data_IF_032899896088
#
_entry.id   IF_032899896088
#
_cell.length_a   1.000
_cell.length_b   1.000
_cell.length_c   1.000
_cell.angle_alpha   90.00
_cell.angle_beta   90.00
_cell.angle_gamma   90.00
#
_symmetry.space_group_name_H-M   'P 1'
#
loop_
_entity.id
_entity.type
_entity.pdbx_description
1 polymer ?
#
# COMPACT_ATOMS: atom_id res chain seq x y z
N UNK A 1 -20.81 9.92 -2.89
CA UNK A 1 -19.44 9.48 -2.85
C UNK A 1 -19.18 8.27 -2.42
N UNK A 2 -18.89 7.22 -3.39
CA UNK A 2 -18.48 5.59 -2.31
C UNK A 2 -17.01 6.18 -1.64
N UNK A 3 -16.92 6.13 -0.49
CA UNK A 3 -15.78 6.47 0.33
C UNK A 3 -15.15 5.08 1.03
N UNK A 4 -15.48 3.69 0.22
CA UNK A 4 -15.61 3.04 1.06
C UNK A 4 -13.71 2.09 -0.06
N UNK A 5 -12.77 2.06 1.03
CA UNK A 5 -11.80 1.25 0.72
C UNK A 5 -12.14 -0.22 0.97
N UNK A 6 -11.70 -0.42 0.09
CA UNK A 6 -10.99 -2.56 0.04
C UNK A 6 -9.60 -2.75 -0.23
N UNK A 7 -9.56 -3.70 0.47
CA UNK A 7 -8.28 -4.21 0.30
C UNK A 7 -7.84 -5.29 -0.83
N UNK A 8 -6.90 -4.87 -1.64
CA UNK A 8 -6.25 -5.75 -3.06
C UNK A 8 -6.06 -7.50 -3.00
N UNK A 9 -5.94 -7.82 -3.91
CA UNK A 9 -5.70 -9.07 -4.01
C UNK A 9 -4.27 -9.14 -4.62
N UNK A 10 -3.36 -9.81 -4.32
CA UNK A 10 -2.10 -10.31 -4.12
C UNK A 10 -1.62 -10.27 -6.50
N UNK A 11 -2.60 -11.26 -6.69
CA UNK A 11 -2.70 -11.11 -8.15
C UNK A 11 -3.45 -9.99 -8.86
N UNK A 12 -4.40 -8.92 -8.11
CA UNK A 12 -4.55 -7.69 -9.09
C UNK A 12 -3.74 -6.83 -9.80
N UNK A 13 -3.90 -6.12 -10.55
CA UNK A 13 -2.71 -4.79 -11.22
C UNK A 13 -3.26 -3.30 -10.95
N UNK A 14 -2.48 -3.07 -10.67
CA UNK A 14 -2.45 -1.76 -10.24
C UNK A 14 -1.81 -1.01 -11.70
N UNK A 15 -2.15 0.00 -12.16
CA UNK A 15 -1.52 1.30 -12.95
C UNK A 15 -1.52 2.73 -12.79
N UNK A 16 -0.35 3.26 -12.51
CA UNK A 16 -0.17 4.37 -12.15
C UNK A 16 0.96 5.08 -13.44
N UNK A 17 -0.06 6.52 -14.07
CA UNK A 17 0.63 6.80 -15.23
C UNK A 17 -0.02 5.79 -16.54
N UNK A 18 1.58 5.20 -17.06
CA UNK A 18 2.05 4.04 -18.04
C UNK A 18 2.29 2.95 -17.48
N UNK A 19 2.96 3.23 -15.99
CA UNK A 19 3.79 2.21 -15.41
C UNK A 19 2.18 1.29 -14.70
N UNK A 20 2.62 -0.03 -14.58
CA UNK A 20 2.08 -1.40 -14.36
C UNK A 20 2.72 -2.27 -13.43
N UNK A 21 1.97 -2.93 -12.07
CA UNK A 21 2.30 -3.46 -10.94
C UNK A 21 1.62 -4.18 -10.73
N UNK A 22 2.11 -5.51 -10.28
CA UNK A 22 1.16 -6.29 -9.40
C UNK A 22 1.67 -6.08 -8.04
N UNK A 23 -0.15 -6.18 -7.39
CA UNK A 23 -0.65 -6.01 -6.38
C UNK A 23 0.81 -6.46 -5.30
N UNK A 24 1.38 -7.70 -5.12
CA UNK A 24 2.25 -8.45 -4.79
C UNK A 24 4.00 -7.45 -4.79
N UNK A 25 4.19 -7.33 -6.45
CA UNK A 25 5.68 -6.98 -6.96
C UNK A 25 5.95 -5.23 -5.98
N UNK A 26 4.15 -4.58 -6.28
CA UNK A 26 4.36 -3.38 -5.14
C UNK A 26 4.38 -3.06 -3.63
N UNK A 27 3.89 -4.53 -3.14
CA UNK A 27 4.32 -4.83 -1.58
C UNK A 27 5.30 -5.29 -1.43
N UNK A 28 6.48 -5.94 -2.44
CA UNK A 28 7.60 -6.29 -2.08
C UNK A 28 8.90 -5.03 -2.15
N UNK A 29 8.36 -3.88 -3.21
CA UNK A 29 8.78 -2.75 -3.49
C UNK A 29 9.27 -1.64 -2.30
N UNK A 30 7.58 -1.68 -1.55
CA UNK A 30 7.65 -1.26 -0.42
C UNK A 30 8.08 -1.53 0.90
N UNK A 31 7.85 -3.15 1.06
CA UNK A 31 8.83 -4.13 1.94
C UNK A 31 10.26 -3.54 1.99
N UNK A 32 10.61 -3.45 0.48
CA UNK A 32 12.26 -3.27 0.60
C UNK A 32 12.19 -1.66 0.88
N UNK A 33 12.41 -0.76 0.40
CA UNK A 33 11.81 0.75 0.51
C UNK A 33 12.15 1.02 2.41
N UNK A 34 11.11 0.31 3.19
CA UNK A 34 10.79 -0.18 4.10
C UNK A 34 12.41 -0.44 5.23
N UNK A 35 12.55 -1.53 4.63
CA UNK A 35 13.81 -2.12 5.32
C UNK A 35 15.57 -1.60 5.08
N UNK A 36 15.07 -0.33 4.00
CA UNK A 36 16.41 0.26 3.95
C UNK A 36 16.13 1.48 4.46
N UNK A 37 15.03 1.90 5.37
CA UNK A 37 14.94 3.10 5.79
C UNK A 37 14.77 2.80 7.20
N UNK A 38 14.48 1.13 7.73
CA UNK A 38 14.62 1.05 9.06
C UNK A 38 16.01 0.42 9.50
N UNK A 39 16.82 0.12 8.18
CA UNK A 39 18.60 -0.61 8.85
C UNK A 39 19.04 0.73 9.75
N UNK A 40 19.26 0.36 10.89
CA UNK A 40 20.17 1.03 12.00
C UNK A 40 21.15 0.61 11.71
N UNK A 41 22.34 0.95 11.02
CA UNK A 41 23.74 0.62 11.54
C UNK A 41 24.43 1.48 13.01
N UNK A 42 24.38 0.64 14.16
CA UNK A 42 24.52 0.58 15.42
C UNK A 42 26.27 1.57 14.78
N UNK A 43 26.55 2.36 15.70
CA UNK A 43 27.90 3.05 16.04
C UNK A 43 28.14 3.13 17.50
N UNK A 44 28.93 2.26 17.44
CA UNK A 44 30.03 2.35 18.78
C UNK A 44 30.94 3.13 19.22
N UNK A 45 30.05 4.00 20.01
CA UNK A 45 30.86 5.00 20.43
C UNK A 45 31.47 4.90 22.06
N UNK A 46 32.46 4.65 22.43
CA UNK A 46 33.06 4.70 24.02
C UNK A 46 32.15 3.57 24.48
N UNK A 47 31.75 2.48 24.35
CA UNK A 47 31.16 1.43 25.03
C UNK A 47 29.64 1.49 25.32
N UNK A 48 28.86 2.61 25.21
CA UNK A 48 27.44 3.07 24.76
C UNK A 48 27.17 2.80 23.35
N UNK A 49 26.17 2.12 23.06
CA UNK A 49 25.70 1.78 21.89
C UNK A 49 24.06 2.42 21.77
N UNK A 50 24.70 4.16 21.21
CA UNK A 50 23.53 4.91 20.98
C UNK A 50 22.74 4.34 19.56
N UNK A 51 21.36 4.36 20.16
CA UNK A 51 20.39 3.89 18.59
C UNK A 51 19.88 5.49 18.84
N UNK A 52 20.20 5.70 17.21
CA UNK A 52 19.59 7.29 16.95
C UNK A 52 17.88 7.05 16.72
N UNK A 53 17.27 6.89 17.51
CA UNK A 53 15.72 6.55 17.28
C UNK A 53 14.90 7.17 16.42
N UNK A 54 15.16 7.56 15.68
CA UNK A 54 14.67 8.56 14.45
C UNK A 54 14.01 7.33 13.43
N UNK A 55 13.24 6.56 13.78
CA UNK A 55 13.08 5.71 12.99
C UNK A 55 11.32 6.06 12.46
N UNK A 56 10.65 6.88 12.79
CA UNK A 56 9.60 7.49 12.89
C UNK A 56 9.56 8.08 11.99
N UNK A 57 10.20 9.01 12.06
CA UNK A 57 11.19 10.20 10.83
C UNK A 57 11.11 9.73 9.62
N UNK A 58 11.92 8.47 9.76
CA UNK A 58 12.75 8.00 8.25
C UNK A 58 11.79 7.45 7.66
N UNK A 59 10.51 6.52 8.30
CA UNK A 59 9.33 5.79 8.20
C UNK A 59 8.39 7.04 7.62
N UNK A 60 8.45 8.11 7.94
CA UNK A 60 7.65 9.48 7.79
C UNK A 60 8.11 10.04 6.36
N UNK A 61 8.38 9.52 5.19
CA UNK A 61 8.69 9.79 4.34
C UNK A 61 9.00 10.10 3.31
N UNK A 62 9.17 10.33 1.90
CA UNK A 62 8.62 10.01 0.81
C UNK A 62 9.05 8.74 0.29
N UNK A 63 8.34 7.73 -0.45
CA UNK A 63 8.80 6.41 -0.73
C UNK A 63 8.55 6.69 -2.11
N UNK A 64 9.74 6.14 -2.78
CA UNK A 64 9.75 6.31 -4.55
C UNK A 64 9.68 5.19 -5.17
N UNK A 65 8.77 4.38 -5.83
CA UNK A 65 8.51 3.16 -6.43
C UNK A 65 9.30 3.24 -7.48
N UNK A 66 10.51 3.30 -7.75
CA UNK A 66 11.30 2.68 -9.51
C UNK A 66 11.06 4.15 -9.88
N UNK A 67 11.58 5.37 -9.47
CA UNK A 67 11.39 6.41 -10.01
C UNK A 67 10.08 6.88 -10.98
N UNK A 68 8.84 5.99 -10.62
CA UNK A 68 7.22 6.07 -11.39
C UNK A 68 6.17 6.59 -10.02
N UNK A 69 6.45 6.19 -8.89
CA UNK A 69 5.18 6.56 -8.11
C UNK A 69 6.17 7.08 -6.66
N UNK A 70 5.15 7.69 -6.43
CA UNK A 70 5.63 8.69 -5.35
C UNK A 70 4.86 8.80 -4.00
N UNK A 71 4.90 8.39 -2.84
CA UNK A 71 4.07 8.17 -1.87
C UNK A 71 4.32 8.67 -1.02
N UNK A 72 4.04 9.72 -0.06
CA UNK A 72 4.03 10.38 0.93
C UNK A 72 3.64 9.45 2.03
N UNK A 73 4.10 9.25 3.41
CA UNK A 73 3.87 8.27 4.25
C UNK A 73 3.70 8.71 5.62
N UNK A 74 2.32 9.10 6.41
CA UNK A 74 2.43 10.13 7.76
C UNK A 74 2.29 8.51 8.30
N UNK A 75 2.96 8.69 9.49
CA UNK A 75 3.09 7.66 10.72
C UNK A 75 2.66 8.29 11.97
N UNK A 76 1.49 7.64 12.77
CA UNK A 76 1.14 7.64 13.76
C UNK A 76 1.45 6.69 14.83
N UNK A 77 1.66 6.78 15.96
CA UNK A 77 2.07 5.81 17.17
C UNK A 77 1.95 4.10 16.50
N UNK A 78 1.15 3.83 15.92
CA UNK A 78 0.89 2.59 15.70
C UNK A 78 0.52 1.97 13.90
N UNK A 79 -0.17 3.04 13.66
CA UNK A 79 -0.66 2.26 12.25
C UNK A 79 -0.11 4.14 11.17
N UNK A 80 0.35 3.24 9.87
CA UNK A 80 1.14 3.91 9.09
C UNK A 80 -0.27 4.29 8.53
N UNK A 81 -0.81 4.97 7.36
CA UNK A 81 -1.17 5.21 6.54
C UNK A 81 -0.62 6.57 5.55
N UNK A 82 -0.59 6.01 4.29
CA UNK A 82 -0.09 7.01 2.99
C UNK A 82 -0.92 7.89 2.66
N UNK A 83 -0.97 8.76 1.86
CA UNK A 83 -1.38 10.00 1.11
C UNK A 83 -2.15 9.06 0.47
N UNK A 84 -3.49 9.39 -0.37
CA UNK A 84 -4.36 8.87 -1.56
C UNK A 84 -3.63 9.11 -2.74
N UNK A 85 -3.50 7.96 -3.75
CA UNK A 85 -2.93 8.49 -4.59
C UNK A 85 -3.50 7.98 -5.81
N UNK A 86 -3.77 9.04 -6.95
CA UNK A 86 -4.81 8.11 -8.07
C UNK A 86 -4.09 6.72 -8.80
N UNK A 87 -4.77 6.25 -9.36
CA UNK A 87 -4.89 5.17 -10.09
C UNK A 87 -5.56 4.24 -10.75
N UNK A 88 -5.07 3.20 -11.63
CA UNK A 88 -6.18 2.86 -12.36
C UNK A 88 -6.16 1.01 -11.71
N UNK A 89 -6.69 0.73 -11.78
CA UNK A 89 -7.25 -1.25 -10.70
C UNK A 89 -7.42 -1.87 -11.87
N UNK A 90 -6.60 -3.45 -12.53
CA UNK A 90 -7.29 -4.31 -12.58
C UNK A 90 -7.52 -5.43 -12.15
N UNK A 91 -8.84 -6.00 -11.48
CA UNK A 91 -8.93 -7.04 -10.85
C UNK A 91 -8.79 -8.07 -11.84
N UNK A 92 -8.07 -9.23 -11.15
CA UNK A 92 -7.97 -10.81 -12.04
C UNK A 92 -9.27 -10.70 -12.84
N UNK A 93 -9.61 -11.43 -13.75
CA UNK A 93 -10.46 -12.17 -14.41
C UNK A 93 -11.37 -10.63 -14.82
N UNK A 94 -10.59 -9.49 -14.59
CA UNK A 94 -11.94 -8.33 -14.84
C UNK A 94 -11.60 -7.44 -16.34
N UNK A 95 -12.69 -7.16 -17.25
CA UNK A 95 -12.36 -6.89 -18.42
C UNK A 95 -12.27 -5.62 -18.43
N UNK A 96 -12.24 -4.59 -17.45
CA UNK A 96 -12.02 -3.31 -17.31
C UNK A 96 -11.10 -3.14 -16.45
N UNK A 97 -10.37 -1.84 -16.85
CA UNK A 97 -9.64 -0.88 -15.52
C UNK A 97 -11.05 -0.04 -14.80
N UNK A 98 -10.49 0.27 -13.63
CA UNK A 98 -11.26 0.87 -12.37
C UNK A 98 -10.36 2.23 -12.50
N UNK A 99 -10.73 3.42 -12.25
CA UNK A 99 -10.13 4.46 -12.01
C UNK A 99 -10.63 4.56 -10.46
N UNK A 100 -9.21 4.81 -9.65
CA UNK A 100 -9.62 5.62 -8.22
C UNK A 100 -8.75 5.73 -7.06
N UNK A 101 -8.72 5.42 -6.01
CA UNK A 101 -7.64 6.24 -5.08
C UNK A 101 -7.26 4.59 -4.44
N UNK A 102 -5.15 4.56 -4.28
CA UNK A 102 -5.06 3.84 -3.47
C UNK A 102 -4.85 4.33 -2.48
N UNK A 103 -4.13 3.34 -1.41
CA UNK A 103 -3.89 4.21 0.01
C UNK A 103 -2.97 2.96 0.51
N UNK A 104 -1.47 2.91 0.70
CA UNK A 104 -0.95 1.75 1.44
C UNK A 104 -0.95 1.97 2.89
N UNK A 105 -1.02 0.67 3.65
CA UNK A 105 -1.29 0.99 5.15
C UNK A 105 0.05 -0.09 5.75
N UNK A 106 0.89 0.76 6.88
CA UNK A 106 1.92 0.02 7.42
C UNK A 106 1.76 -0.37 8.85
N UNK A 107 1.53 -1.50 9.25
CA UNK A 107 1.26 -1.69 10.84
C UNK A 107 2.36 -2.35 11.23
N UNK A 108 2.99 -1.23 12.31
CA UNK A 108 4.08 -1.61 13.09
C UNK A 108 3.62 -2.59 14.19
N UNK A 109 4.21 -3.94 14.38
CA UNK A 109 4.14 -4.55 15.63
C UNK A 109 5.63 -4.53 16.18
N UNK A 110 5.91 -4.25 17.06
CA UNK A 110 6.58 -4.45 18.29
C UNK A 110 6.79 -6.03 19.02
N UNK A 111 7.20 -6.99 18.75
CA UNK A 111 6.83 -7.62 19.53
C UNK A 111 8.26 -7.78 20.25
N UNK A 112 7.91 -8.42 21.35
CA UNK A 112 8.84 -8.35 22.36
C UNK A 112 9.83 -7.17 23.19
N UNK A 113 9.62 -6.56 24.07
CA UNK A 113 10.48 -5.38 24.71
C UNK A 113 11.57 -5.71 25.20
N UNK A 114 12.39 -7.05 24.85
CA UNK A 114 13.71 -7.53 25.05
C UNK A 114 14.34 -7.66 23.87
N UNK A 115 13.48 -7.53 22.87
CA UNK A 115 14.81 -7.39 21.37
C UNK A 115 13.41 -6.61 20.53
N UNK A 116 13.30 -5.45 20.76
CA UNK A 116 12.57 -4.65 19.38
C UNK A 116 12.58 -5.25 18.24
N UNK A 117 11.58 -6.26 17.65
CA UNK A 117 11.85 -6.54 16.47
C UNK A 117 10.72 -5.44 15.97
N UNK A 118 11.10 -4.83 14.70
CA UNK A 118 9.62 -3.81 13.66
C UNK A 118 9.25 -5.29 13.25
N UNK A 119 8.39 -5.51 13.10
CA UNK A 119 7.52 -6.42 11.88
C UNK A 119 7.02 -5.18 11.07
N UNK A 120 6.68 -5.15 9.88
CA UNK A 120 5.99 -4.19 8.93
C UNK A 120 5.21 -5.15 8.01
N UNK A 121 3.58 -4.76 8.39
CA UNK A 121 2.98 -5.49 7.54
C UNK A 121 2.61 -4.60 6.48
N UNK A 122 2.11 -5.09 5.47
CA UNK A 122 1.86 -3.96 4.19
C UNK A 122 0.39 -4.65 3.54
N UNK A 123 -0.63 -2.95 3.44
CA UNK A 123 -1.96 -3.56 3.03
C UNK A 123 -1.83 -2.42 2.19
N UNK A 124 -2.52 -2.69 1.30
CA UNK A 124 -2.96 -2.02 0.25
C UNK A 124 -4.68 -1.90 0.00
N UNK A 125 -5.00 -0.86 -0.16
CA UNK A 125 -6.43 -0.57 0.23
C UNK A 125 -6.84 0.32 -1.23
N UNK A 126 -7.97 -0.05 -2.32
CA UNK A 126 -8.39 0.65 -3.45
C UNK A 126 -9.65 1.48 -2.96
N UNK A 127 -10.11 2.89 -3.08
CA UNK A 127 -11.64 2.95 -3.66
C UNK A 127 -12.01 3.79 -5.06
N UNK A 128 -12.84 3.51 -5.44
CA UNK A 128 -12.68 3.16 -6.90
C UNK A 128 -13.61 4.71 -6.85
N UNK A 129 -13.83 5.44 -7.82
CA UNK A 129 -13.72 6.83 -8.38
C UNK A 129 -15.36 6.80 -8.74
N UNK A 130 -15.83 5.55 -9.39
CA UNK A 130 -17.39 5.26 -9.64
C UNK A 130 -17.52 4.14 -9.01
N UNK A 131 -18.54 4.07 -8.22
CA UNK A 131 -19.42 2.61 -7.46
C UNK A 131 -19.14 1.68 -9.09
N UNK A 132 -19.06 0.33 -8.02
CA UNK A 132 -18.86 -0.81 -8.94
C UNK A 132 -20.81 -0.87 -9.33
N UNK A 133 -20.96 -0.70 -10.81
CA UNK A 133 -22.14 -1.05 -11.30
C UNK A 133 -21.94 -2.85 -10.85
N UNK A 134 -23.10 -2.82 -10.30
CA UNK A 134 -23.33 -4.57 -10.20
C UNK A 134 -23.34 -4.54 -11.96
N UNK A 135 -22.60 -5.54 -12.45
CA UNK A 135 -22.82 -6.73 -13.56
C UNK A 135 -23.94 -7.67 -13.07
N UNK A 136 -24.89 -7.15 -12.80
CA UNK A 136 -26.02 -8.60 -12.29
C UNK A 136 -27.22 -6.99 -12.51
N UNK A 137 -27.19 -6.04 -13.59
CA UNK A 137 -28.85 -5.65 -14.57
C UNK A 137 -29.06 -7.16 -15.24
N UNK A 138 -29.23 -7.93 -15.07
CA UNK A 138 -29.44 -9.40 -15.76
C UNK A 138 -31.00 -8.95 -16.34
N UNK A 139 -31.29 -7.61 -17.14
CA UNK A 139 -32.47 -7.21 -17.72
C UNK A 139 -31.97 -7.21 -19.05
N UNK A 140 -30.64 -7.79 -19.68
CA UNK A 140 -31.10 -8.18 -20.97
C UNK A 140 -30.89 -9.76 -21.67
N UNK A 141 -30.75 -10.56 -20.51
CA UNK A 141 -31.29 -12.19 -20.63
C UNK A 141 -32.76 -12.38 -20.49
N UNK A 142 -33.63 -11.78 -19.77
CA UNK A 142 -34.76 -11.74 -20.16
C UNK A 142 -35.97 -11.35 -21.17
N UNK A 143 -34.81 -10.91 -22.36
CA UNK A 143 -36.05 -10.31 -24.05
C UNK A 143 -35.78 -11.48 -24.77
N UNK A 144 -34.58 -12.85 -24.44
CA UNK A 144 -34.46 -13.87 -24.85
C UNK A 144 -35.97 -15.05 -24.93
N UNK A 145 -36.77 -14.70 -23.77
CA UNK A 145 -37.46 -15.97 -22.99
C UNK A 145 -38.77 -15.27 -23.49
N UNK A 146 -39.10 -14.18 -24.58
CA UNK A 146 -40.77 -14.36 -24.99
C UNK A 146 -40.57 -14.85 -26.86
#
# INVERSE_FOLDING_TARGET
MNNTFYLLSNDDILMFDKNTFTVENFKEILIDILNKKTYVKGYKTDGVTSFNFHILERINSEYNIEEKVILTVNQSSVNTVSEEIDCKLLKLGAASWKTGKLRFKAIADYNNLSEPQLTIEIELEFCPDQPELSETSDSTLDELRK
#
